data_IF_387572567114
#
_entry.id   IF_387572567114
#
_cell.length_a   1.000
_cell.length_b   1.000
_cell.length_c   1.000
_cell.angle_alpha   90.00
_cell.angle_beta   90.00
_cell.angle_gamma   90.00
#
_symmetry.space_group_name_H-M   'P 1'
#
loop_
_entity.id
_entity.type
_entity.pdbx_description
1 polymer ?
#
# COMPACT_ATOMS: atom_id res chain seq x y z
N UNK A 1 11.96 -6.98 -43.55
CA UNK A 1 12.43 -7.45 -42.59
C UNK A 1 11.58 -6.60 -41.31
N UNK A 2 10.16 -7.76 -40.76
CA UNK A 2 9.50 -6.85 -40.28
C UNK A 2 9.78 -6.76 -38.54
N UNK A 3 9.98 -6.05 -37.53
CA UNK A 3 10.56 -5.69 -36.28
C UNK A 3 10.45 -6.80 -35.84
N UNK A 4 11.02 -7.22 -34.28
CA UNK A 4 11.47 -7.65 -33.89
C UNK A 4 10.35 -6.97 -32.56
N UNK A 5 9.50 -8.05 -32.47
CA UNK A 5 7.98 -7.54 -31.03
C UNK A 5 8.71 -7.31 -29.50
N UNK A 6 9.62 -6.19 -29.13
CA UNK A 6 10.08 -5.58 -27.94
C UNK A 6 9.15 -5.87 -27.06
N UNK A 7 8.87 -6.71 -26.44
CA UNK A 7 7.67 -6.62 -25.52
C UNK A 7 8.23 -5.80 -24.47
N UNK A 8 8.08 -4.38 -24.11
CA UNK A 8 8.61 -3.68 -23.37
C UNK A 8 8.45 -4.83 -21.64
N UNK A 9 9.27 -4.47 -21.21
CA UNK A 9 9.30 -5.18 -19.53
C UNK A 9 8.00 -4.40 -18.75
N UNK A 10 7.11 -5.35 -17.86
CA UNK A 10 6.10 -4.94 -17.48
C UNK A 10 6.42 -4.06 -16.12
N UNK A 11 7.79 -4.31 -16.06
CA UNK A 11 8.62 -3.13 -14.75
C UNK A 11 8.76 -2.18 -15.17
N UNK A 12 9.39 -1.86 -16.28
CA UNK A 12 9.10 -0.65 -17.53
C UNK A 12 7.91 0.34 -17.25
N UNK A 13 6.27 -0.46 -17.14
CA UNK A 13 5.37 0.47 -17.44
C UNK A 13 5.54 1.31 -16.19
N UNK A 14 4.43 2.35 -16.61
CA UNK A 14 4.04 3.44 -15.59
C UNK A 14 3.39 2.76 -14.47
N UNK A 15 3.39 3.44 -13.53
CA UNK A 15 2.91 3.04 -11.89
C UNK A 15 1.40 3.07 -12.28
N UNK A 16 0.96 3.95 -13.34
CA UNK A 16 -0.77 4.16 -13.77
C UNK A 16 -1.58 2.75 -14.13
N UNK A 17 -0.67 2.26 -14.53
CA UNK A 17 -1.07 0.72 -15.54
C UNK A 17 -1.22 -0.32 -13.97
N UNK A 18 -0.92 0.03 -12.94
CA UNK A 18 -1.35 -1.11 -11.93
C UNK A 18 -2.86 -0.40 -11.38
N UNK A 19 -3.90 -1.60 -11.46
CA UNK A 19 -4.89 -1.54 -11.21
C UNK A 19 -5.24 -0.92 -9.71
N UNK A 20 -6.09 0.01 -9.90
CA UNK A 20 -6.40 0.92 -8.62
C UNK A 20 -5.42 2.34 -8.73
N UNK A 21 -4.55 2.35 -9.08
CA UNK A 21 -3.59 3.63 -9.62
C UNK A 21 -3.66 4.79 -10.67
N UNK A 22 -4.79 5.45 -10.46
CA UNK A 22 -5.45 6.23 -11.39
C UNK A 22 -4.39 7.75 -11.38
N UNK A 23 -4.51 8.93 -11.93
CA UNK A 23 -3.99 9.70 -12.22
C UNK A 23 -3.36 10.68 -10.94
N UNK A 24 -4.51 10.61 -9.72
CA UNK A 24 -4.29 11.64 -8.70
C UNK A 24 -3.66 10.64 -7.70
N UNK A 25 -3.36 9.18 -7.83
CA UNK A 25 -2.33 8.10 -6.77
C UNK A 25 -1.27 8.31 -7.56
N UNK A 26 -1.04 8.40 -9.17
CA UNK A 26 0.03 8.63 -9.54
C UNK A 26 0.98 9.84 -9.15
N UNK A 27 -0.14 11.09 -8.92
CA UNK A 27 1.31 12.22 -8.64
C UNK A 27 1.14 12.21 -7.43
N UNK A 28 0.49 11.53 -6.41
CA UNK A 28 1.37 11.60 -5.00
C UNK A 28 2.75 10.35 -4.81
N UNK A 29 2.16 9.35 -6.09
CA UNK A 29 3.50 8.13 -6.40
C UNK A 29 4.69 8.86 -6.54
N UNK A 30 4.64 10.08 -7.52
CA UNK A 30 5.76 10.70 -8.20
C UNK A 30 6.59 11.63 -7.24
N UNK A 31 5.47 12.34 -5.93
CA UNK A 31 6.19 13.21 -4.50
C UNK A 31 7.43 12.22 -3.78
N UNK A 32 6.66 10.39 -4.47
CA UNK A 32 7.83 9.63 -3.63
C UNK A 32 9.28 9.20 -4.24
N UNK A 33 8.71 9.64 -5.58
CA UNK A 33 10.32 9.29 -6.74
C UNK A 33 9.87 8.24 -7.72
N UNK A 34 8.36 7.78 -7.43
CA UNK A 34 7.71 6.49 -8.22
C UNK A 34 7.35 6.48 -9.16
N UNK A 35 7.65 6.54 -10.36
CA UNK A 35 7.09 6.60 -11.65
C UNK A 35 6.83 5.30 -12.56
N UNK A 36 7.59 4.26 -12.30
CA UNK A 36 6.92 2.62 -12.35
C UNK A 36 7.10 1.92 -12.11
N UNK A 37 6.51 0.54 -12.17
CA UNK A 37 6.25 -0.59 -11.38
C UNK A 37 7.25 -1.28 -10.96
N UNK A 38 8.23 -0.96 -11.50
CA UNK A 38 9.45 -1.55 -10.53
C UNK A 38 9.58 -0.35 -9.30
N UNK A 39 9.62 0.54 -9.42
CA UNK A 39 9.98 1.45 -8.14
C UNK A 39 9.09 0.97 -7.11
N UNK A 40 7.76 0.99 -7.47
CA UNK A 40 6.95 0.63 -6.58
C UNK A 40 7.19 -0.71 -5.74
N UNK A 41 7.74 -1.51 -6.37
CA UNK A 41 7.71 -3.01 -5.89
C UNK A 41 9.31 -3.58 -4.74
N UNK A 42 9.87 -2.02 -5.46
CA UNK A 42 11.50 -1.54 -4.34
C UNK A 42 11.04 -0.92 -3.36
N UNK A 43 9.88 -0.05 -3.49
CA UNK A 43 9.70 1.13 -1.99
C UNK A 43 8.87 0.34 -1.00
N UNK A 44 9.98 0.03 0.06
CA UNK A 44 10.01 -0.31 1.14
C UNK A 44 8.41 0.01 1.88
N UNK A 45 7.93 -0.51 2.11
CA UNK A 45 7.22 0.10 3.29
C UNK A 45 7.94 0.62 4.58
N UNK A 46 7.60 2.07 4.91
CA UNK A 46 7.93 2.51 6.37
C UNK A 46 7.99 1.70 7.93
N UNK A 47 7.14 1.05 8.15
CA UNK A 47 6.87 0.26 8.80
C UNK A 47 5.84 -1.47 8.78
N UNK A 48 5.93 -1.90 8.88
CA UNK A 48 5.11 -3.87 9.23
C UNK A 48 4.60 -3.42 10.39
N UNK A 49 3.36 -3.62 10.24
CA UNK A 49 2.28 -3.65 11.30
C UNK A 49 1.98 -5.14 11.76
N UNK A 50 2.35 -5.70 12.68
CA UNK A 50 1.96 -7.29 13.08
C UNK A 50 0.38 -6.89 13.84
N UNK A 51 -0.89 -7.26 12.60
CA UNK A 51 -2.05 -7.35 13.24
C UNK A 51 -2.55 -8.85 13.68
N UNK A 52 -1.76 -9.78 13.96
CA UNK A 52 -1.84 -10.94 14.51
C UNK A 52 -1.98 -11.07 15.84
N UNK A 53 -1.63 -10.24 16.57
CA UNK A 53 -2.08 -10.22 18.02
C UNK A 53 -3.43 -10.14 18.73
N UNK A 54 -4.46 -10.23 18.84
CA UNK A 54 -5.40 -9.80 19.04
C UNK A 54 -5.28 -9.49 20.90
N UNK A 55 -5.76 -8.11 21.37
CA UNK A 55 -5.45 -7.94 23.11
C UNK A 55 -6.91 -7.83 23.49
N UNK A 56 -7.36 -8.24 24.79
CA UNK A 56 -7.98 -8.14 25.36
C UNK A 56 -8.51 -6.44 25.51
N UNK A 57 -9.76 -5.42 25.62
CA UNK A 57 -9.41 -4.52 25.99
C UNK A 57 -9.13 -3.76 27.59
N UNK A 58 -9.25 -4.41 28.39
CA UNK A 58 -8.50 -4.82 29.39
C UNK A 58 -7.21 -5.06 29.76
N UNK A 59 -6.46 -4.92 28.60
CA UNK A 59 -4.60 -5.42 28.40
C UNK A 59 -3.66 -3.70 28.03
N UNK A 60 -4.53 -3.58 27.07
CA UNK A 60 -4.34 -2.25 26.24
C UNK A 60 -3.85 -1.15 27.46
N UNK A 61 -2.47 -1.03 26.45
CA UNK A 61 -1.20 0.23 27.36
C UNK A 61 -1.46 1.78 26.70
N UNK A 62 -1.60 2.49 27.40
CA UNK A 62 -1.42 3.79 26.51
C UNK A 62 -0.27 4.48 25.70
N UNK A 63 -0.39 4.61 24.83
CA UNK A 63 0.41 4.97 23.76
C UNK A 63 1.00 3.90 23.25
N UNK A 64 0.38 2.53 23.25
CA UNK A 64 1.09 1.10 22.56
C UNK A 64 0.05 1.28 20.97
N UNK A 65 0.29 0.76 20.20
CA UNK A 65 -0.51 0.38 19.27
C UNK A 65 -0.55 -1.37 19.42
N UNK A 66 -2.09 -1.19 19.38
CA UNK A 66 -2.91 -2.97 19.49
C UNK A 66 -3.61 -3.11 18.47
N UNK A 67 -4.23 -4.56 18.47
CA UNK A 67 -5.10 -4.60 17.50
C UNK A 67 -6.36 -5.23 18.78
N UNK A 68 -7.48 -4.87 18.37
CA UNK A 68 -8.54 -5.54 19.26
C UNK A 68 -9.85 -6.09 18.57
N UNK A 69 -10.83 -6.34 18.99
CA UNK A 69 -11.98 -7.47 18.47
C UNK A 69 -13.01 -7.11 19.41
N UNK A 70 -14.01 -6.69 18.98
CA UNK A 70 -14.79 -6.41 19.71
C UNK A 70 -16.16 -5.94 19.24
N UNK A 71 -17.25 -5.92 19.93
CA UNK A 71 -19.12 -5.64 19.02
C UNK A 71 -18.75 -3.71 19.19
N UNK A 72 -19.32 -3.14 18.09
CA UNK A 72 -19.58 -1.65 18.24
C UNK A 72 -21.21 -1.27 18.90
N UNK A 73 -20.98 -1.03 20.11
CA UNK A 73 -22.73 -0.91 20.67
C UNK A 73 -23.39 0.91 20.05
N UNK A 74 -22.32 1.34 20.40
CA UNK A 74 -22.71 3.32 19.76
C UNK A 74 -21.66 3.48 19.19
N UNK A 75 -22.36 4.19 18.35
CA UNK A 75 -21.99 5.48 17.42
C UNK A 75 -22.64 6.73 17.46
N UNK A 76 -21.71 8.08 17.60
CA UNK A 76 -22.33 9.17 17.46
C UNK A 76 -22.54 9.78 16.26
N UNK A 77 -23.49 10.35 15.74
CA UNK A 77 -23.84 10.97 14.54
C UNK A 77 -22.84 12.00 14.49
#
# INVERSE_FOLDING_TARGET
MSSPDTKLSPLAAPVSAVWGVGEDRARLLARLEIFTVEDLLLHRPRRYEDRRKFLPIRELKLKEAATVRGTIIAAGA
#
